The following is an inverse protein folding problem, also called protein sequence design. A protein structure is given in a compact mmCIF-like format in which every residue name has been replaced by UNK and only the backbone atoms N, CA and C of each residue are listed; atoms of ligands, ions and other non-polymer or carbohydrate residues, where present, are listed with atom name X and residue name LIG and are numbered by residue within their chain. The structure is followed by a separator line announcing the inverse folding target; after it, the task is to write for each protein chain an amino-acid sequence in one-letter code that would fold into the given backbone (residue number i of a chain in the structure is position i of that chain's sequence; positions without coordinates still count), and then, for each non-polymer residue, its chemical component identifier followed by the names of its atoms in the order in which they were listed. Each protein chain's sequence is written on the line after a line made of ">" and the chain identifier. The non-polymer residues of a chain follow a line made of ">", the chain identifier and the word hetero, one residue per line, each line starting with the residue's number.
data_IF_207829880334
#
_entry.id   IF_207829880334
#
_cell.length_a   1.000
_cell.length_b   1.000
_cell.length_c   1.000
_cell.angle_alpha   90.00
_cell.angle_beta   90.00
_cell.angle_gamma   90.00
#
_symmetry.space_group_name_H-M   'P 1'
#
loop_
_entity.id
_entity.type
_entity.pdbx_description
1 polymer ?
#
# COMPACT_ATOMS: atom_id res chain seq x y z
N UNK A 1 2.38 55.84 -23.92
CA UNK A 1 2.06 55.71 -22.66
C UNK A 1 1.42 54.65 -22.41
N UNK A 2 1.97 53.91 -21.23
CA UNK A 2 2.71 54.37 -20.17
C UNK A 2 3.91 53.34 -19.91
N UNK A 3 5.27 53.53 -19.05
CA UNK A 3 6.13 52.98 -19.24
C UNK A 3 6.35 52.01 -17.94
N UNK A 4 6.56 50.43 -18.52
CA UNK A 4 6.85 49.19 -17.47
C UNK A 4 8.15 48.85 -17.16
N UNK A 5 9.25 49.56 -17.45
CA UNK A 5 10.56 48.65 -17.09
C UNK A 5 11.41 48.87 -16.05
N UNK A 6 11.14 49.51 -14.67
CA UNK A 6 11.20 50.22 -13.47
C UNK A 6 11.14 49.22 -12.50
N UNK A 7 10.53 48.21 -12.80
CA UNK A 7 9.73 47.36 -11.37
C UNK A 7 10.98 45.77 -11.70
N UNK A 8 11.00 45.64 -12.54
CA UNK A 8 12.36 44.26 -13.14
C UNK A 8 13.15 44.18 -12.10
N UNK A 9 14.25 45.56 -12.01
CA UNK A 9 15.68 45.24 -11.72
C UNK A 9 15.38 45.59 -9.92
N UNK A 10 14.68 46.13 -9.65
CA UNK A 10 14.13 46.23 -8.14
C UNK A 10 13.80 44.98 -7.19
N UNK A 11 13.25 44.07 -8.41
CA UNK A 11 13.09 42.80 -7.93
C UNK A 11 14.00 42.06 -7.78
N UNK A 12 15.13 42.16 -8.89
CA UNK A 12 16.48 40.81 -8.71
C UNK A 12 17.05 41.54 -7.81
N UNK A 13 17.51 42.88 -7.71
CA UNK A 13 18.29 43.24 -6.40
C UNK A 13 17.74 42.67 -4.85
N UNK A 14 16.64 42.29 -4.96
CA UNK A 14 16.04 41.76 -3.14
C UNK A 14 15.98 40.46 -3.22
N UNK A 15 16.04 40.11 -4.39
CA UNK A 15 16.45 38.44 -4.30
C UNK A 15 17.77 38.19 -4.12
N UNK A 16 18.78 39.27 -4.22
CA UNK A 16 20.37 39.07 -3.73
C UNK A 16 20.39 39.51 -2.02
N UNK A 17 19.63 40.04 -2.10
CA UNK A 17 20.02 40.47 -0.18
C UNK A 17 19.04 39.71 0.68
N UNK A 18 18.25 38.73 0.20
CA UNK A 18 17.62 38.08 1.27
C UNK A 18 18.71 37.07 1.53
N UNK A 19 18.69 37.11 3.32
CA UNK A 19 19.68 35.59 3.41
C UNK A 19 19.06 34.28 2.96
N UNK A 20 19.08 33.74 1.83
CA UNK A 20 18.59 32.46 2.17
C UNK A 20 19.30 31.85 3.22
N UNK A 21 18.20 31.07 3.89
CA UNK A 21 18.32 30.29 5.00
C UNK A 21 18.98 28.97 4.16
N UNK A 22 20.14 28.93 3.45
CA UNK A 22 20.88 28.03 3.70
C UNK A 22 21.14 27.16 4.76
N UNK A 23 20.74 26.94 5.49
CA UNK A 23 20.76 26.01 6.21
C UNK A 23 22.37 25.51 6.05
N UNK A 24 23.02 25.48 6.95
CA UNK A 24 24.68 25.16 6.55
C UNK A 24 24.73 24.26 7.67
N UNK A 25 24.50 23.18 6.80
CA UNK A 25 24.80 21.76 7.18
C UNK A 25 26.01 21.75 6.53
N UNK A 26 27.11 21.83 7.16
CA UNK A 26 28.01 21.14 7.51
C UNK A 26 28.81 19.88 7.16
N UNK A 27 29.71 19.45 6.08
CA UNK A 27 29.96 18.58 5.52
C UNK A 27 29.85 17.31 6.54
N UNK A 28 30.36 17.36 7.63
CA UNK A 28 30.56 16.75 8.88
C UNK A 28 28.91 16.39 9.25
N UNK A 29 27.87 17.07 9.94
CA UNK A 29 26.86 16.87 9.76
C UNK A 29 26.05 15.96 8.37
N UNK A 30 26.26 16.81 7.05
CA UNK A 30 25.64 15.92 6.56
C UNK A 30 26.16 14.28 5.83
N UNK A 31 27.53 14.10 6.58
CA UNK A 31 28.32 12.84 6.07
C UNK A 31 27.77 12.07 7.51
N UNK A 32 27.49 12.40 8.83
CA UNK A 32 26.55 12.01 10.37
C UNK A 32 25.09 11.05 9.70
N UNK A 33 24.54 12.36 8.98
CA UNK A 33 23.21 12.10 8.74
C UNK A 33 22.41 11.11 7.89
N UNK A 34 23.52 10.83 6.37
CA UNK A 34 23.95 10.40 5.21
C UNK A 34 24.42 8.86 5.55
N UNK A 35 25.13 9.26 6.92
CA UNK A 35 25.95 7.49 6.96
C UNK A 35 24.82 7.36 7.91
N UNK A 36 23.91 7.93 8.88
CA UNK A 36 23.14 7.17 9.89
C UNK A 36 21.76 6.47 9.08
N UNK A 37 21.28 7.48 7.94
CA UNK A 37 19.98 7.38 7.11
C UNK A 37 20.67 5.49 6.36
N UNK A 38 21.76 5.61 5.58
CA UNK A 38 22.14 4.51 4.75
C UNK A 38 22.66 3.55 5.77
N UNK A 39 23.11 3.36 7.18
CA UNK A 39 23.23 2.32 7.99
C UNK A 39 22.09 1.65 8.54
N UNK A 40 20.92 3.08 9.07
CA UNK A 40 19.63 2.48 8.51
C UNK A 40 18.69 1.38 7.89
N UNK A 41 18.74 1.97 6.47
CA UNK A 41 18.52 1.50 5.47
C UNK A 41 18.91 -0.02 5.14
N UNK A 42 19.96 -0.26 5.59
CA UNK A 42 20.86 -1.53 5.19
C UNK A 42 20.78 -2.01 6.36
N UNK A 43 20.58 -2.01 7.47
CA UNK A 43 20.01 -2.62 8.55
C UNK A 43 18.73 -3.18 8.30
N UNK A 44 17.43 -2.31 7.89
CA UNK A 44 16.14 -2.52 8.23
C UNK A 44 15.91 -3.73 6.64
N UNK A 45 16.96 -3.65 5.22
CA UNK A 45 16.84 -4.55 4.33
C UNK A 45 17.56 -5.59 4.54
N UNK A 46 18.68 -5.83 5.21
CA UNK A 46 19.29 -7.13 5.51
C UNK A 46 19.44 -7.33 6.57
N UNK A 47 18.59 -7.07 7.74
CA UNK A 47 18.42 -7.45 9.11
C UNK A 47 17.28 -7.62 9.57
N UNK A 48 16.31 -6.61 9.48
CA UNK A 48 14.74 -6.54 9.94
C UNK A 48 13.91 -7.39 9.30
N UNK A 49 13.53 -6.67 7.62
CA UNK A 49 12.80 -7.09 6.70
C UNK A 49 13.66 -8.83 6.12
N UNK A 50 15.02 -9.39 6.78
CA UNK A 50 15.06 -10.67 6.49
C UNK A 50 13.97 -11.54 7.38
N UNK A 51 14.22 -11.29 8.59
CA UNK A 51 13.16 -11.71 9.68
C UNK A 51 11.50 -11.58 10.23
N UNK A 52 11.31 -10.42 9.48
CA UNK A 52 10.02 -9.62 9.59
C UNK A 52 9.31 -9.56 8.17
N UNK A 53 7.79 -9.53 7.72
CA UNK A 53 7.31 -8.87 6.84
C UNK A 53 7.33 -7.76 6.63
N UNK A 54 8.12 -7.32 5.55
CA UNK A 54 8.46 -5.61 4.72
C UNK A 54 7.56 -5.36 3.48
N UNK A 55 7.32 -4.25 3.32
CA UNK A 55 6.74 -3.84 2.04
C UNK A 55 7.82 -3.71 0.73
N UNK A 56 8.10 -5.13 0.53
CA UNK A 56 9.29 -5.51 -0.66
C UNK A 56 8.83 -6.74 -1.84
N UNK A 57 8.87 -6.84 -2.60
CA UNK A 57 8.51 -8.02 -3.53
C UNK A 57 8.51 -9.40 -2.80
N UNK A 58 9.54 -9.73 -1.45
CA UNK A 58 9.67 -10.92 -1.31
C UNK A 58 8.53 -11.40 -0.30
N UNK A 59 7.83 -10.28 0.38
CA UNK A 59 6.94 -10.64 1.10
C UNK A 59 5.54 -10.23 0.13
N UNK A 60 5.43 -9.28 -0.82
CA UNK A 60 4.13 -9.26 -1.65
C UNK A 60 4.60 -9.80 -3.19
N UNK A 61 4.84 -10.71 -3.45
CA UNK A 61 5.41 -11.15 -4.82
C UNK A 61 4.67 -11.11 -5.96
N UNK A 62 3.15 -10.58 -5.24
CA UNK A 62 2.25 -10.59 -6.74
C UNK A 62 2.01 -11.73 -7.90
N UNK A 63 2.19 -12.77 -7.31
CA UNK A 63 2.20 -13.93 -8.23
C UNK A 63 0.60 -13.90 -9.31
N UNK A 64 -0.17 -13.29 -10.16
CA UNK A 64 -1.32 -13.16 -10.49
C UNK A 64 -1.06 -14.55 -11.50
N UNK A 65 -0.39 -14.66 -12.44
CA UNK A 65 -0.75 -15.90 -13.05
C UNK A 65 -0.61 -17.31 -12.25
N UNK A 66 0.36 -17.43 -11.23
CA UNK A 66 0.07 -18.42 -10.49
C UNK A 66 -1.10 -18.36 -9.98
N UNK A 67 -2.09 -17.37 -9.29
CA UNK A 67 -4.04 -17.11 -9.16
C UNK A 67 -4.76 -17.90 -10.45
N UNK A 68 -4.19 -17.33 -11.29
CA UNK A 68 -4.93 -17.74 -12.74
C UNK A 68 -5.13 -19.38 -12.58
N UNK A 69 -4.14 -20.11 -12.80
CA UNK A 69 -3.76 -21.51 -12.65
C UNK A 69 -4.24 -22.04 -11.89
N UNK A 70 -3.90 -21.91 -10.56
CA UNK A 70 -4.85 -21.97 -9.07
C UNK A 70 -6.21 -22.23 -9.25
N UNK A 71 -7.15 -20.96 -9.73
CA UNK A 71 -8.31 -20.75 -9.71
C UNK A 71 -9.23 -22.05 -11.15
N UNK A 72 -8.02 -22.19 -11.66
CA UNK A 72 -8.56 -23.28 -13.44
C UNK A 72 -8.82 -24.55 -12.38
N UNK A 73 -7.43 -24.77 -11.43
CA UNK A 73 -7.42 -26.26 -11.07
C UNK A 73 -8.31 -26.31 -10.15
N UNK A 74 -8.26 -25.57 -9.18
CA UNK A 74 -9.35 -25.58 -7.97
C UNK A 74 -10.67 -25.18 -7.86
N UNK A 75 -11.02 -24.43 -8.75
CA UNK A 75 -12.46 -23.22 -8.53
C UNK A 75 -13.26 -24.00 -9.66
N UNK A 76 -14.10 -24.82 -8.83
CA UNK A 76 -15.09 -25.50 -10.35
C UNK A 76 -16.76 -24.90 -10.21
N UNK A 77 -16.97 -24.84 -11.76
CA UNK A 77 -18.45 -23.95 -11.14
C UNK A 77 -17.99 -22.43 -11.58
N UNK A 78 -16.85 -22.01 -11.64
CA UNK A 78 -17.40 -20.22 -10.83
C UNK A 78 -16.60 -19.52 -11.90
N UNK A 79 -16.49 -20.10 -13.66
CA UNK A 79 -15.96 -19.02 -14.33
C UNK A 79 -15.55 -18.09 -14.61
N UNK A 80 -17.05 -17.23 -14.10
CA UNK A 80 -16.81 -15.84 -14.59
C UNK A 80 -15.92 -15.08 -13.29
N UNK A 81 -15.42 -15.85 -12.04
CA UNK A 81 -14.17 -15.45 -11.00
C UNK A 81 -13.16 -15.10 -11.74
N UNK A 82 -12.45 -16.62 -12.53
CA UNK A 82 -11.54 -16.35 -13.09
C UNK A 82 -11.25 -14.60 -14.18
N UNK A 83 -12.28 -15.10 -15.04
CA UNK A 83 -12.67 -13.30 -15.93
C UNK A 83 -12.50 -12.41 -15.73
N UNK A 84 -12.71 -11.99 -14.27
CA UNK A 84 -13.08 -10.96 -13.75
C UNK A 84 -12.02 -10.46 -12.68
N UNK A 85 -11.42 -11.66 -12.21
CA UNK A 85 -10.57 -10.94 -11.00
C UNK A 85 -9.44 -10.44 -11.03
N UNK A 86 -8.63 -12.21 -12.55
CA UNK A 86 -7.77 -12.13 -12.96
C UNK A 86 -7.17 -10.43 -13.73
N UNK A 87 -8.01 -10.15 -14.43
CA UNK A 87 -7.73 -8.75 -15.48
C UNK A 87 -7.91 -7.48 -14.30
N UNK A 88 -8.94 -7.45 -13.46
CA UNK A 88 -8.56 -6.25 -12.60
C UNK A 88 -7.37 -6.37 -11.46
N UNK A 89 -6.91 -7.43 -10.82
CA UNK A 89 -5.67 -8.15 -9.94
C UNK A 89 -4.53 -7.39 -11.17
N UNK A 90 -4.04 -7.72 -11.87
CA UNK A 90 -3.24 -7.47 -13.18
C UNK A 90 -3.22 -5.60 -13.34
N UNK A 91 -4.84 -5.03 -13.79
CA UNK A 91 -4.98 -3.90 -14.02
C UNK A 91 -4.28 -2.88 -12.87
N UNK A 92 -4.99 -3.17 -11.81
CA UNK A 92 -4.30 -2.63 -10.11
C UNK A 92 -2.94 -2.80 -10.17
N UNK A 93 -2.63 -3.80 -10.19
CA UNK A 93 -0.71 -3.41 -9.73
C UNK A 93 -0.08 -2.93 -10.74
N UNK A 94 -0.25 -3.18 -12.06
CA UNK A 94 0.22 -2.55 -13.16
C UNK A 94 -0.04 -0.80 -12.77
N UNK A 95 -0.81 -0.71 -12.34
CA UNK A 95 -1.03 0.92 -12.29
C UNK A 95 -1.12 1.64 -10.60
N UNK A 96 -0.33 0.51 -9.89
CA UNK A 96 -0.25 0.77 -8.52
C UNK A 96 0.41 2.32 -7.95
N UNK A 97 1.77 2.84 -9.03
CA UNK A 97 2.38 3.78 -8.92
C UNK A 97 1.16 5.51 -9.30
N UNK A 98 0.20 5.17 -9.85
CA UNK A 98 -0.44 6.01 -10.80
C UNK A 98 -2.05 5.87 -10.29
N UNK A 99 -2.52 4.97 -9.65
CA UNK A 99 -3.94 5.10 -9.18
C UNK A 99 -3.81 5.31 -7.81
N UNK A 100 -4.45 6.49 -6.56
CA UNK A 100 -5.14 6.32 -5.74
C UNK A 100 -6.58 5.79 -5.15
N UNK A 101 -6.81 5.02 -5.83
CA UNK A 101 -8.07 4.36 -5.90
C UNK A 101 -7.94 2.80 -5.34
N UNK A 102 -8.11 2.55 -4.04
CA UNK A 102 -8.33 1.28 -3.96
C UNK A 102 -9.11 0.48 -4.77
N UNK A 103 -8.93 -0.75 -5.03
CA UNK A 103 -9.18 -2.26 -5.70
C UNK A 103 -10.36 -2.58 -4.85
N UNK A 104 -11.79 -2.63 -5.23
CA UNK A 104 -12.81 -3.21 -4.52
C UNK A 104 -13.47 -4.27 -5.44
N UNK A 105 -13.83 -5.44 -4.78
CA UNK A 105 -14.73 -6.59 -4.92
C UNK A 105 -15.51 -6.94 -4.16
N UNK A 106 -16.84 -7.28 -4.50
CA UNK A 106 -17.88 -8.07 -4.05
C UNK A 106 -18.22 -9.01 -4.29
N UNK A 107 -18.25 -10.30 -3.60
CA UNK A 107 -18.36 -11.57 -3.70
C UNK A 107 -20.17 -11.94 -3.40
N UNK A 108 -20.95 -11.78 -4.52
CA UNK A 108 -22.59 -12.20 -3.79
C UNK A 108 -22.27 -13.62 -4.19
N UNK A 109 -23.56 -14.35 -3.66
CA UNK A 109 -24.24 -15.57 -3.87
C UNK A 109 -24.43 -16.35 -2.77
N UNK A 110 -24.55 -17.57 -2.62
CA UNK A 110 -25.33 -18.55 -2.04
C UNK A 110 -24.30 -19.31 -0.75
N UNK A 111 -24.32 -19.13 -0.01
CA UNK A 111 -23.41 -20.01 0.98
C UNK A 111 -22.45 -21.35 0.35
N UNK A 112 -21.40 -21.54 0.69
CA UNK A 112 -20.90 -22.93 0.48
C UNK A 112 -19.96 -22.94 -1.17
N UNK A 113 -20.66 -21.62 -2.13
CA UNK A 113 -20.10 -21.65 -3.42
C UNK A 113 -18.19 -21.29 -3.35
N UNK A 114 -17.98 -21.11 -2.34
CA UNK A 114 -16.14 -20.72 -2.29
C UNK A 114 -16.13 -19.38 -2.50
N UNK A 115 -17.03 -18.26 -2.61
CA UNK A 115 -16.71 -16.82 -1.66
C UNK A 115 -15.06 -17.04 -1.07
N UNK A 116 -14.92 -16.93 0.07
CA UNK A 116 -13.94 -17.23 1.15
C UNK A 116 -13.28 -17.73 0.65
N UNK A 117 -13.25 -18.98 -0.12
CA UNK A 117 -12.11 -19.81 -0.45
C UNK A 117 -11.20 -18.65 -1.73
N UNK A 118 -12.09 -18.22 -2.90
CA UNK A 118 -11.20 -17.58 -3.69
C UNK A 118 -10.70 -16.30 -3.26
N UNK A 119 -11.15 -15.36 -2.31
CA UNK A 119 -9.97 -14.37 -1.29
C UNK A 119 -9.36 -15.26 -0.79
N UNK A 120 -9.05 -15.70 -0.36
CA UNK A 120 -7.95 -16.46 0.29
C UNK A 120 -7.18 -16.76 -0.48
N UNK A 121 -7.19 -17.58 -2.21
CA UNK A 121 -6.86 -17.70 -3.33
C UNK A 121 -5.75 -16.20 -3.57
N UNK A 122 -6.72 -15.30 -3.40
CA UNK A 122 -6.12 -14.26 -3.99
C UNK A 122 -5.11 -13.66 -2.93
N UNK A 123 -5.32 -13.75 -1.75
CA UNK A 123 -4.23 -13.55 -0.32
C UNK A 123 -3.37 -14.18 -0.87
N UNK A 124 -3.04 -15.52 -0.89
CA UNK A 124 -1.97 -16.71 -1.42
C UNK A 124 -1.28 -16.19 -2.46
N UNK A 125 -1.46 -15.74 -3.47
CA UNK A 125 -0.98 -15.11 -4.69
C UNK A 125 -0.60 -13.85 -4.35
N UNK A 126 -1.38 -13.02 -3.83
CA UNK A 126 -0.77 -11.84 -3.12
C UNK A 126 0.58 -11.31 -2.44
N UNK A 127 0.64 -12.10 -1.14
CA UNK A 127 1.47 -12.03 -0.20
C UNK A 127 1.96 -13.53 -0.06
N UNK A 128 3.33 -13.29 0.68
CA UNK A 128 4.10 -14.55 0.99
C UNK A 128 3.53 -15.82 2.08
N UNK A 129 3.28 -15.09 2.90
CA UNK A 129 2.40 -15.63 3.95
C UNK A 129 0.84 -15.82 3.64
N UNK A 130 0.44 -15.54 2.42
CA UNK A 130 -0.87 -15.48 2.11
C UNK A 130 -2.04 -15.00 3.25
N UNK A 131 -3.03 -15.21 3.69
CA UNK A 131 -3.86 -15.25 4.41
C UNK A 131 -3.44 -14.71 6.00
N UNK A 132 -2.46 -15.25 5.84
CA UNK A 132 -1.47 -15.31 7.55
C UNK A 132 -0.53 -13.92 7.26
N UNK A 133 -0.54 -13.54 6.35
CA UNK A 133 0.30 -12.12 6.44
C UNK A 133 -0.59 -11.11 7.29
N UNK A 134 0.96 -9.85 7.88
CA UNK A 134 0.45 -8.84 8.55
C UNK A 134 -0.37 -7.94 7.55
N UNK A 135 -0.15 -7.80 6.19
CA UNK A 135 -1.01 -7.24 5.53
C UNK A 135 -2.22 -7.90 5.09
N UNK A 136 -2.93 -8.79 5.82
CA UNK A 136 -3.93 -9.01 5.11
C UNK A 136 -4.91 -9.50 6.72
N UNK A 137 -5.80 -8.21 6.66
CA UNK A 137 -6.77 -8.30 7.86
C UNK A 137 -8.39 -9.27 7.46
N UNK A 138 -8.86 -10.27 8.32
CA UNK A 138 -10.12 -10.55 8.66
C UNK A 138 -11.06 -10.11 8.69
N UNK A 139 -12.19 -10.09 8.46
CA UNK A 139 -13.04 -9.32 9.54
C UNK A 139 -14.52 -10.37 9.86
N UNK A 140 -14.95 -11.23 10.30
CA UNK A 140 -16.42 -11.88 10.13
C UNK A 140 -17.51 -11.18 10.58
N UNK A 141 -18.09 -10.94 10.11
CA UNK A 141 -19.32 -9.75 10.54
C UNK A 141 -19.93 -10.47 11.81
N UNK A 142 -20.58 -11.63 12.30
CA UNK A 142 -20.97 -11.76 13.33
C UNK A 142 -20.38 -11.87 14.27
N UNK A 143 -19.17 -12.69 14.24
CA UNK A 143 -18.19 -13.12 14.92
C UNK A 143 -17.27 -11.90 15.92
N UNK A 144 -16.97 -10.75 14.97
CA UNK A 144 -16.29 -9.69 15.20
C UNK A 144 -17.41 -8.38 15.76
N UNK A 145 -18.43 -8.44 15.64
CA UNK A 145 -19.60 -6.94 14.99
C UNK A 145 -21.22 -7.63 15.47
N UNK A 146 -21.03 -8.07 17.26
CA UNK A 146 -22.53 -9.28 16.81
C UNK A 146 -23.28 -8.34 17.56
N UNK A 147 -22.94 -6.86 18.15
CA UNK A 147 -24.22 -6.06 18.19
C UNK A 147 -24.07 -4.61 17.78
N UNK A 148 -25.57 -4.04 17.08
CA UNK A 148 -25.76 -2.93 16.49
C UNK A 148 -25.34 -1.70 17.39
N UNK A 149 -25.54 -2.12 18.92
CA UNK A 149 -25.33 -0.63 19.42
C UNK A 149 -24.01 0.25 19.74
N UNK A 150 -22.86 -1.28 19.37
CA UNK A 150 -21.88 -0.53 19.14
C UNK A 150 -21.10 -0.22 17.85
N UNK A 151 -21.72 -0.07 16.90
CA UNK A 151 -21.60 0.65 15.40
C UNK A 151 -20.04 1.45 15.59
N UNK A 152 -20.13 2.16 16.24
CA UNK A 152 -19.07 3.55 16.28
C UNK A 152 -17.96 3.38 17.06
N UNK A 153 -18.43 2.27 18.00
CA UNK A 153 -16.85 1.35 18.53
C UNK A 153 -16.53 0.86 17.31
N UNK A 154 -17.12 0.16 16.68
CA UNK A 154 -16.13 -1.08 15.57
C UNK A 154 -15.78 -0.42 14.29
N UNK A 155 -16.30 0.95 14.15
CA UNK A 155 -15.92 2.14 13.07
C UNK A 155 -14.60 2.40 13.53
N UNK A 156 -13.95 2.94 14.90
CA UNK A 156 -13.29 3.46 15.23
C UNK A 156 -11.75 2.40 15.18
N UNK A 157 -12.29 1.81 16.17
CA UNK A 157 -11.49 0.00 15.63
C UNK A 157 -10.60 -0.14 14.70
N UNK A 158 -11.70 -0.71 13.22
CA UNK A 158 -11.36 -0.94 12.22
C UNK A 158 -10.35 0.44 11.57
N UNK A 159 -10.82 1.54 11.62
CA UNK A 159 -10.06 3.03 11.26
C UNK A 159 -8.54 2.63 11.91
N UNK A 160 -8.60 2.39 13.21
CA UNK A 160 -7.04 2.37 13.86
C UNK A 160 -6.36 0.96 13.70
N UNK A 161 -6.90 0.05 13.59
CA UNK A 161 -6.42 -1.24 12.80
C UNK A 161 -5.88 -0.98 11.51
N UNK A 162 -6.41 -0.41 11.01
CA UNK A 162 -6.09 -0.28 9.10
C UNK A 162 -4.88 0.54 9.19
N UNK A 163 -5.02 1.62 10.05
CA UNK A 163 -3.85 2.76 10.03
C UNK A 163 -2.82 2.09 10.83
N UNK A 164 -2.94 1.57 11.14
CA UNK A 164 -1.70 0.80 11.85
C UNK A 164 -0.94 -0.24 11.03
N UNK A 165 -1.71 -0.87 9.94
CA UNK A 165 -1.05 -2.10 9.14
C UNK A 165 -0.24 -0.95 8.03
N UNK A 166 -0.62 -0.04 7.71
CA UNK A 166 0.28 0.70 6.61
C UNK A 166 1.24 1.43 7.07
N UNK A 167 1.46 1.42 8.61
CA UNK A 167 2.82 1.63 8.89
C UNK A 167 3.78 0.99 8.63
#
# INVERSE_FOLDING_TARGET
>A
MMSFPRMLPLCLSVLMILPHPLQSLEPLSMGVIGGAVAMGMYFKEYTYCRFSECCDDRSIPARIHELEKSLERTLIGQHIVRQHIVPALKAHIASSDKSRKPLVISFHGQPGTGKNFVADQIANALYLKGSKSNYVTKYLGQADFPNESHVDSYKAKISLEVRQTLR
#
